data_IF_538720906350
#
_entry.id   IF_538720906350
#
_cell.length_a   1.000
_cell.length_b   1.000
_cell.length_c   1.000
_cell.angle_alpha   90.00
_cell.angle_beta   90.00
_cell.angle_gamma   90.00
#
_symmetry.space_group_name_H-M   'P 1'
#
loop_
_entity.id
_entity.type
_entity.pdbx_description
1 polymer ?
#
# COMPACT_ATOMS: atom_id res chain seq x y z
N UNK A 1 -5.98 -39.12 0.24
CA UNK A 1 -7.38 -39.16 -0.60
C UNK A 1 -7.25 -38.22 -2.06
N UNK A 2 -6.62 -38.83 -3.10
CA UNK A 2 -6.46 -38.38 -4.04
C UNK A 2 -7.71 -37.54 -4.64
N UNK A 3 -7.90 -36.30 -4.76
CA UNK A 3 -9.42 -35.39 -5.38
C UNK A 3 -8.63 -35.05 -6.65
N UNK A 4 -9.66 -35.59 -7.91
CA UNK A 4 -9.68 -35.85 -8.95
C UNK A 4 -9.34 -34.60 -9.76
N UNK A 5 -8.99 -33.86 -10.40
CA UNK A 5 -8.69 -32.80 -11.09
C UNK A 5 -9.95 -33.65 -11.98
N UNK A 6 -10.96 -32.07 -11.94
CA UNK A 6 -12.42 -31.39 -12.60
C UNK A 6 -11.76 -30.19 -13.43
N UNK A 7 -11.56 -30.56 -15.05
CA UNK A 7 -11.63 -29.14 -15.61
C UNK A 7 -12.76 -28.16 -15.04
N UNK A 8 -12.37 -27.15 -14.94
CA UNK A 8 -13.27 -25.47 -14.79
C UNK A 8 -13.68 -25.64 -16.23
N UNK A 9 -15.11 -26.20 -16.45
CA UNK A 9 -15.83 -25.67 -17.55
C UNK A 9 -15.92 -24.93 -17.88
N UNK A 10 -15.60 -24.59 -19.58
CA UNK A 10 -14.86 -23.45 -20.14
C UNK A 10 -16.32 -22.47 -19.77
N UNK A 11 -16.49 -20.92 -19.41
CA UNK A 11 -17.20 -20.43 -19.50
C UNK A 11 -18.08 -19.60 -20.74
N UNK A 12 -18.08 -21.11 -21.47
CA UNK A 12 -18.94 -20.92 -23.20
C UNK A 12 -20.18 -21.29 -23.20
N UNK A 13 -20.48 -21.93 -22.03
CA UNK A 13 -22.56 -22.05 -22.40
C UNK A 13 -23.09 -21.45 -20.99
N UNK A 14 -23.49 -20.59 -20.73
CA UNK A 14 -24.30 -19.80 -19.91
C UNK A 14 -25.43 -19.67 -21.39
N UNK A 15 -26.58 -20.43 -21.04
CA UNK A 15 -27.29 -20.02 -22.29
C UNK A 15 -28.04 -18.46 -22.65
N UNK A 16 -28.13 -17.99 -23.57
CA UNK A 16 -28.11 -16.76 -23.49
C UNK A 16 -27.22 -15.52 -23.86
N UNK A 17 -26.10 -15.54 -23.08
CA UNK A 17 -25.09 -14.47 -22.64
C UNK A 17 -23.64 -15.46 -23.33
N UNK A 18 -23.06 -15.44 -24.68
CA UNK A 18 -22.06 -15.72 -25.35
C UNK A 18 -20.83 -14.96 -24.65
N UNK A 19 -20.42 -15.17 -23.24
CA UNK A 19 -19.40 -15.04 -23.45
C UNK A 19 -17.78 -15.33 -23.92
N UNK A 20 -17.08 -14.79 -24.33
CA UNK A 20 -15.85 -15.33 -24.44
C UNK A 20 -14.34 -15.29 -23.88
N UNK A 21 -13.90 -15.84 -23.15
CA UNK A 21 -12.70 -16.09 -22.31
C UNK A 21 -11.21 -15.81 -23.45
N UNK A 22 -10.47 -15.10 -22.78
CA UNK A 22 -8.82 -15.29 -23.19
C UNK A 22 -7.85 -14.80 -22.01
N UNK A 23 -6.82 -15.45 -21.58
CA UNK A 23 -5.76 -15.45 -20.95
C UNK A 23 -4.54 -14.30 -21.86
N UNK A 24 -4.67 -13.24 -20.55
CA UNK A 24 -3.79 -12.25 -21.62
C UNK A 24 -2.95 -11.63 -20.26
N UNK A 25 -2.26 -10.23 -20.84
CA UNK A 25 -1.73 -9.08 -19.77
C UNK A 25 -2.13 -7.78 -20.02
N UNK A 26 -1.75 -7.13 -18.87
CA UNK A 26 -2.28 -5.77 -19.01
C UNK A 26 -0.80 -5.23 -19.94
N UNK A 27 -1.01 -4.04 -20.41
CA UNK A 27 -0.21 -3.25 -20.88
C UNK A 27 0.48 -2.28 -19.64
N UNK A 28 1.39 -1.59 -20.26
CA UNK A 28 1.82 -0.49 -18.97
C UNK A 28 0.66 0.94 -19.15
N UNK A 29 0.42 1.00 -20.07
CA UNK A 29 -0.31 1.85 -20.58
C UNK A 29 -2.20 1.56 -19.83
N UNK A 30 -2.07 0.44 -19.14
CA UNK A 30 -3.70 0.11 -18.27
C UNK A 30 -4.69 -0.74 -19.45
N UNK A 31 -4.18 -0.83 -20.56
CA UNK A 31 -4.71 -1.59 -21.66
C UNK A 31 -4.86 -3.34 -21.60
N UNK A 32 -5.86 -3.73 -21.61
CA UNK A 32 -6.01 -5.41 -21.95
C UNK A 32 -4.92 -5.59 -23.44
N UNK A 33 -4.13 -6.38 -23.13
CA UNK A 33 -3.64 -7.07 -24.37
C UNK A 33 -5.07 -7.72 -25.27
N UNK A 34 -5.80 -8.81 -24.32
CA UNK A 34 -7.00 -9.22 -25.32
C UNK A 34 -8.06 -8.28 -26.35
N UNK A 35 -8.60 -7.58 -25.46
CA UNK A 35 -9.74 -7.10 -25.38
C UNK A 35 -9.21 -5.25 -25.53
N UNK A 36 -8.77 -4.56 -25.99
CA UNK A 36 -7.76 -3.05 -25.41
C UNK A 36 -8.75 -2.60 -25.06
N UNK A 37 -9.08 -2.96 -23.89
CA UNK A 37 -9.98 -1.73 -22.78
C UNK A 37 -9.42 -1.60 -21.81
N UNK A 38 -9.70 -0.19 -21.47
CA UNK A 38 -8.42 0.54 -20.11
C UNK A 38 -9.11 -0.56 -18.86
N UNK A 39 -8.07 -1.17 -18.09
CA UNK A 39 -8.38 -1.13 -16.56
C UNK A 39 -8.70 -0.34 -15.92
N UNK A 40 -9.47 -0.36 -14.73
CA UNK A 40 -9.50 0.46 -13.94
C UNK A 40 -8.43 1.23 -13.15
N UNK A 41 -8.16 2.67 -12.93
CA UNK A 41 -6.96 3.33 -13.00
C UNK A 41 -6.42 3.14 -10.99
N UNK A 42 -5.58 3.14 -11.04
CA UNK A 42 -5.03 2.89 -9.39
C UNK A 42 -5.08 3.91 -8.33
N UNK A 43 -5.53 5.21 -8.85
CA UNK A 43 -5.78 6.33 -8.51
C UNK A 43 -6.76 6.61 -7.65
N UNK A 44 -7.18 6.78 -6.89
CA UNK A 44 -8.98 7.68 -6.23
C UNK A 44 -9.25 8.56 -6.86
N UNK A 45 -10.38 8.47 -7.42
CA UNK A 45 -10.82 9.80 -7.23
C UNK A 45 -10.70 11.19 -6.47
N UNK A 46 -11.01 12.24 -6.33
CA UNK A 46 -11.24 13.38 -5.12
C UNK A 46 -12.07 13.03 -4.47
N UNK A 47 -13.09 12.41 -4.70
CA UNK A 47 -14.48 12.23 -4.20
C UNK A 47 -14.11 10.93 -3.55
N UNK A 48 -14.02 9.81 -4.16
CA UNK A 48 -13.31 8.45 -3.27
C UNK A 48 -12.31 8.88 -2.08
N UNK A 49 -11.21 9.41 -2.61
CA UNK A 49 -10.00 9.89 -1.62
C UNK A 49 -10.57 10.49 -0.30
N UNK A 50 -11.43 11.69 -0.68
CA UNK A 50 -12.13 12.23 0.39
C UNK A 50 -13.51 11.67 1.23
N UNK A 51 -13.73 10.83 0.70
CA UNK A 51 -14.41 9.53 1.59
C UNK A 51 -13.66 8.76 1.96
N UNK A 52 -12.79 7.80 1.71
CA UNK A 52 -11.86 7.30 2.04
C UNK A 52 -10.98 7.91 3.46
N UNK A 53 -10.92 8.83 2.72
CA UNK A 53 -10.13 9.76 4.18
C UNK A 53 -10.90 10.16 5.90
N UNK A 54 -12.29 10.51 5.37
CA UNK A 54 -13.02 10.62 6.39
C UNK A 54 -13.34 9.62 6.95
N UNK A 55 -13.65 8.61 6.47
CA UNK A 55 -13.84 7.05 6.79
C UNK A 55 -12.80 6.48 7.91
N UNK A 56 -11.41 6.91 7.70
CA UNK A 56 -10.04 5.94 7.94
C UNK A 56 -10.33 7.08 9.21
N UNK A 57 -10.33 8.37 9.21
CA UNK A 57 -10.06 9.24 10.53
C UNK A 57 -11.63 8.72 11.42
N UNK A 58 -12.67 8.88 11.28
CA UNK A 58 -13.55 8.28 12.10
C UNK A 58 -13.48 7.00 12.60
N UNK A 59 -13.33 6.19 12.02
CA UNK A 59 -13.64 4.64 12.20
C UNK A 59 -12.20 3.74 13.06
N UNK A 60 -10.99 4.80 12.31
CA UNK A 60 -9.53 3.97 12.92
C UNK A 60 -8.74 5.05 14.00
N UNK A 61 -9.29 6.61 13.93
CA UNK A 61 -8.25 7.61 14.31
C UNK A 61 -9.37 7.45 15.30
N UNK A 62 -10.53 8.30 15.47
CA UNK A 62 -11.58 8.50 16.60
C UNK A 62 -12.49 7.30 17.25
N UNK A 63 -12.41 6.28 16.49
CA UNK A 63 -13.15 5.40 16.77
C UNK A 63 -13.50 4.77 17.80
N UNK A 64 -13.09 5.20 19.05
CA UNK A 64 -12.96 4.65 20.49
C UNK A 64 -11.89 3.81 21.01
N UNK A 65 -12.37 3.23 22.28
CA UNK A 65 -11.36 2.19 22.64
C UNK A 65 -10.65 1.37 22.70
N UNK A 66 -11.22 0.76 21.23
CA UNK A 66 -10.96 -0.15 20.21
C UNK A 66 -9.51 -0.63 19.54
N UNK A 67 -9.44 0.78 19.59
CA UNK A 67 -8.15 0.81 18.81
C UNK A 67 -7.04 1.73 19.93
N UNK A 68 -7.58 2.21 20.71
CA UNK A 68 -6.57 3.14 22.31
C UNK A 68 -5.60 2.20 22.92
N UNK A 69 -4.56 2.07 22.18
CA UNK A 69 -3.30 1.93 22.58
C UNK A 69 -2.40 2.64 22.89
N UNK A 70 -2.85 4.33 21.66
CA UNK A 70 -2.28 5.36 21.56
C UNK A 70 -3.26 6.22 22.76
N UNK A 71 -2.43 7.11 23.73
CA UNK A 71 -3.30 7.94 24.30
C UNK A 71 -3.98 9.21 23.79
N UNK A 72 -4.79 9.58 24.05
CA UNK A 72 -5.56 11.19 23.45
C UNK A 72 -4.74 12.14 23.11
N UNK A 73 -3.57 12.16 24.09
CA UNK A 73 -3.36 13.52 24.73
C UNK A 73 -2.10 13.49 23.53
N UNK A 74 -1.45 12.21 22.88
CA UNK A 74 -0.25 11.60 22.27
C UNK A 74 -1.10 11.95 21.18
N UNK A 75 -2.24 11.31 20.15
CA UNK A 75 -2.97 11.40 19.19
C UNK A 75 -2.89 12.94 18.79
N UNK A 76 -3.56 14.00 19.57
CA UNK A 76 -3.48 15.56 19.68
C UNK A 76 -2.43 15.66 19.74
N UNK A 77 -0.75 15.50 19.40
CA UNK A 77 0.23 16.40 19.73
C UNK A 77 0.69 15.31 18.49
N UNK A 78 0.53 14.20 17.92
CA UNK A 78 0.63 14.31 16.95
C UNK A 78 -0.06 15.02 15.28
N UNK A 79 -1.36 15.13 15.45
CA UNK A 79 -2.14 15.68 14.89
C UNK A 79 -1.11 17.36 14.75
N UNK A 80 -1.21 17.66 15.89
CA UNK A 80 -0.58 19.62 15.59
C UNK A 80 0.67 19.35 15.40
N UNK A 81 1.86 18.31 15.22
CA UNK A 81 3.19 18.54 14.42
C UNK A 81 2.54 17.90 13.14
N UNK A 82 1.71 17.47 12.90
CA UNK A 82 1.78 17.11 11.26
C UNK A 82 1.32 18.13 10.83
N UNK A 83 -0.11 18.79 11.36
CA UNK A 83 -0.83 20.25 10.93
C UNK A 83 0.19 21.45 10.81
N UNK A 84 1.52 21.04 11.58
CA UNK A 84 2.17 22.34 11.35
C UNK A 84 3.44 22.46 10.36
N UNK A 85 3.34 20.68 9.64
CA UNK A 85 3.97 20.95 8.56
C UNK A 85 3.56 21.06 7.09
N UNK A 86 4.13 21.26 6.05
CA UNK A 86 3.83 20.88 5.10
C UNK A 86 3.28 19.97 4.56
N UNK A 87 2.44 19.16 3.29
CA UNK A 87 2.14 18.09 2.96
C UNK A 87 3.02 17.06 2.71
N UNK A 88 3.37 16.09 3.48
CA UNK A 88 5.02 14.98 2.84
C UNK A 88 4.38 14.56 1.58
N UNK A 89 5.71 13.68 1.11
CA UNK A 89 5.60 12.91 -0.17
C UNK A 89 5.82 11.29 0.48
N UNK A 90 7.04 11.59 1.47
CA UNK A 90 6.39 9.73 2.15
C UNK A 90 6.40 10.06 3.61
N UNK A 91 5.34 8.77 4.13
CA UNK A 91 5.68 8.50 6.02
C UNK A 91 6.55 7.45 5.53
N UNK A 92 7.37 7.47 6.57
CA UNK A 92 8.00 5.80 7.40
C UNK A 92 7.87 5.67 8.32
N UNK A 93 7.28 4.24 8.38
CA UNK A 93 7.56 3.82 9.71
C UNK A 93 8.85 3.28 9.90
N UNK A 94 9.11 3.89 10.77
CA UNK A 94 10.48 3.97 10.93
C UNK A 94 11.55 2.90 11.62
N UNK A 95 10.75 2.39 12.59
CA UNK A 95 10.78 1.04 13.05
C UNK A 95 10.59 -0.61 12.17
N UNK A 96 10.13 -0.42 11.46
CA UNK A 96 9.33 -1.39 10.63
C UNK A 96 10.90 -1.23 9.09
N UNK A 97 10.96 -0.42 9.20
CA UNK A 97 12.04 -0.09 7.98
C UNK A 97 13.20 -0.60 8.62
N UNK A 98 13.27 0.03 9.95
CA UNK A 98 14.70 -0.42 10.50
C UNK A 98 14.96 -1.78 10.80
N UNK A 99 13.78 -2.87 10.66
CA UNK A 99 14.33 -4.24 10.58
C UNK A 99 14.17 -4.76 9.46
N UNK A 100 14.06 -4.51 8.25
CA UNK A 100 13.86 -4.87 7.30
C UNK A 100 15.00 -5.49 6.78
N UNK A 101 16.14 -5.35 7.46
CA UNK A 101 17.61 -5.77 6.76
C UNK A 101 18.23 -6.39 7.93
N UNK A 102 18.03 -7.39 8.62
CA UNK A 102 18.36 -8.30 9.77
C UNK A 102 19.79 -8.27 10.09
N UNK A 103 20.51 -7.96 8.79
CA UNK A 103 22.33 -8.16 9.03
C UNK A 103 22.82 -6.82 9.10
N UNK A 104 22.20 -5.71 9.38
CA UNK A 104 22.14 -4.20 9.58
C UNK A 104 21.77 -3.82 10.79
N UNK A 105 22.36 -2.90 11.40
CA UNK A 105 22.03 -1.98 12.25
C UNK A 105 20.80 -1.47 12.17
N UNK A 106 19.77 -1.36 12.90
CA UNK A 106 18.47 -0.68 12.82
C UNK A 106 18.78 0.44 12.39
N UNK A 107 19.68 1.45 13.45
CA UNK A 107 19.42 2.80 13.27
C UNK A 107 20.26 3.21 11.31
N UNK A 108 21.35 2.34 11.20
CA UNK A 108 21.90 2.32 9.93
C UNK A 108 21.12 2.35 8.71
N UNK A 109 20.08 1.19 8.76
CA UNK A 109 19.64 0.62 7.98
C UNK A 109 18.41 1.89 7.59
N UNK A 110 17.51 2.30 8.91
CA UNK A 110 16.92 3.73 8.85
C UNK A 110 17.51 5.00 7.87
N UNK A 111 18.66 5.00 8.59
CA UNK A 111 19.48 6.38 7.65
C UNK A 111 19.67 5.88 6.66
N UNK A 112 20.22 4.69 5.58
CA UNK A 112 20.22 4.46 4.65
C UNK A 112 18.79 4.56 3.67
N UNK A 113 17.76 4.48 4.12
CA UNK A 113 16.85 4.54 3.55
C UNK A 113 16.38 5.94 3.44
N UNK A 114 16.07 7.26 4.86
CA UNK A 114 16.02 8.22 4.88
C UNK A 114 17.25 8.93 3.57
N UNK A 115 17.90 8.50 3.89
CA UNK A 115 19.27 9.47 3.30
C UNK A 115 18.98 9.26 1.67
N UNK A 116 19.05 7.78 0.93
CA UNK A 116 18.48 8.12 -0.56
C UNK A 116 17.47 8.68 -0.61
N UNK A 117 16.30 8.53 0.13
CA UNK A 117 15.01 9.45 -0.38
C UNK A 117 15.28 11.01 -0.44
N UNK A 118 16.10 11.19 0.55
CA UNK A 118 16.20 13.03 0.83
C UNK A 118 16.94 13.19 -0.28
N UNK A 119 17.84 12.33 -1.52
CA UNK A 119 18.55 12.99 -2.49
C UNK A 119 17.55 13.52 -3.44
N UNK A 120 16.06 13.04 -3.37
CA UNK A 120 15.15 13.26 -4.46
C UNK A 120 14.73 14.31 -4.12
N UNK A 121 15.04 15.05 -2.72
CA UNK A 121 14.06 16.36 -2.78
C UNK A 121 12.67 16.25 -2.48
N UNK A 122 12.57 14.97 -1.23
CA UNK A 122 11.24 14.89 -0.72
C UNK A 122 10.73 15.46 0.54
N UNK A 123 9.28 15.70 0.84
CA UNK A 123 9.02 16.10 2.01
C UNK A 123 9.14 14.54 3.06
N UNK A 124 9.68 14.48 3.57
CA UNK A 124 10.11 12.91 4.40
C UNK A 124 9.54 12.83 6.01
N UNK A 125 8.45 12.11 6.37
CA UNK A 125 8.09 12.08 7.99
C UNK A 125 8.86 10.34 8.00
N UNK A 126 9.48 10.56 9.31
CA UNK A 126 9.38 8.89 10.16
C UNK A 126 8.94 9.35 11.27
N UNK A 127 8.08 8.45 11.16
CA UNK A 127 7.45 7.98 12.18
C UNK A 127 8.36 6.61 13.56
N UNK A 128 8.48 7.00 14.60
CA UNK A 128 9.46 6.16 15.24
C UNK A 128 9.04 6.22 16.62
N UNK A 129 9.60 5.22 17.44
CA UNK A 129 9.68 5.41 18.93
C UNK A 129 10.83 5.82 20.22
N UNK A 130 10.51 6.14 20.83
CA UNK A 130 11.04 6.84 21.97
C UNK A 130 12.31 6.07 22.80
N UNK A 131 12.42 4.51 22.32
CA UNK A 131 13.91 3.80 22.77
C UNK A 131 14.94 4.37 21.56
N UNK A 132 14.25 4.69 20.41
CA UNK A 132 15.36 4.73 19.07
C UNK A 132 16.59 5.92 19.26
N UNK A 133 16.03 6.77 20.23
CA UNK A 133 16.44 7.87 20.94
C UNK A 133 17.31 7.51 21.92
N UNK A 134 17.24 6.37 22.77
CA UNK A 134 18.07 6.06 23.88
C UNK A 134 19.33 5.28 22.84
N UNK A 135 20.52 5.50 22.96
CA UNK A 135 21.47 5.02 22.31
C UNK A 135 22.03 3.43 23.18
N UNK A 136 22.12 2.41 22.00
CA UNK A 136 22.41 1.46 22.26
C UNK A 136 22.87 0.29 21.00
N UNK A 137 23.54 -0.77 21.11
CA UNK A 137 24.05 -1.33 19.71
C UNK A 137 23.20 -1.09 18.46
N UNK A 138 21.66 -1.25 18.37
CA UNK A 138 20.63 -1.64 17.55
C UNK A 138 20.69 0.51 17.01
N UNK A 139 20.80 1.32 17.99
CA UNK A 139 20.59 2.83 17.92
C UNK A 139 21.23 3.37 17.92
N UNK A 140 21.94 3.96 17.16
CA UNK A 140 23.22 5.14 17.16
C UNK A 140 22.38 6.75 17.52
N UNK A 141 23.29 7.37 18.17
CA UNK A 141 23.13 8.60 18.34
C UNK A 141 23.39 9.56 17.19
N UNK A 142 24.09 9.36 16.24
CA UNK A 142 25.18 9.70 15.77
C UNK A 142 23.93 9.63 14.08
N UNK A 143 23.61 8.80 14.04
CA UNK A 143 22.73 7.98 12.59
C UNK A 143 21.47 8.77 12.92
N UNK A 144 20.92 8.40 14.22
CA UNK A 144 19.28 8.80 14.29
C UNK A 144 19.72 10.99 14.25
N UNK A 145 20.60 11.47 15.27
CA UNK A 145 20.80 12.71 14.39
C UNK A 145 21.37 13.08 13.09
N UNK A 146 21.57 12.00 12.28
CA UNK A 146 21.30 12.24 10.71
C UNK A 146 20.12 11.88 9.93
N UNK A 147 19.39 11.30 10.91
CA UNK A 147 18.15 10.56 10.15
C UNK A 147 17.26 12.27 10.59
N UNK A 148 17.42 12.48 11.92
CA UNK A 148 16.19 14.32 12.12
C UNK A 148 16.74 15.31 11.13
N UNK A 149 17.89 15.38 10.83
CA UNK A 149 18.32 16.70 9.74
C UNK A 149 18.27 16.28 8.66
N UNK A 150 17.71 15.34 7.82
CA UNK A 150 17.53 14.62 6.49
C UNK A 150 16.05 14.45 6.37
N UNK A 151 15.06 14.36 7.54
CA UNK A 151 13.51 14.42 7.47
C UNK A 151 12.67 14.40 8.66
N UNK A 152 11.66 14.90 8.71
CA UNK A 152 10.86 15.35 9.75
C UNK A 152 10.65 13.90 10.54
N UNK A 153 10.75 14.36 12.01
CA UNK A 153 10.49 13.39 12.90
C UNK A 153 9.63 13.08 13.81
N UNK A 154 8.46 12.45 14.36
CA UNK A 154 7.70 12.15 15.12
C UNK A 154 8.02 11.05 15.95
N UNK A 155 8.06 11.05 17.21
CA UNK A 155 8.99 9.59 17.96
C UNK A 155 7.63 9.67 19.33
N UNK A 156 7.07 8.44 19.36
CA UNK A 156 5.88 8.06 19.62
C UNK A 156 5.93 7.26 20.86
N UNK A 157 5.35 6.74 21.97
CA UNK A 157 5.53 6.24 23.24
C UNK A 157 5.76 4.67 22.67
N UNK A 158 6.64 3.94 23.38
CA UNK A 158 6.76 2.92 23.37
C UNK A 158 5.91 1.57 22.94
N UNK A 159 4.46 2.19 23.48
CA UNK A 159 3.53 0.84 23.48
C UNK A 159 2.51 1.30 22.57
N UNK A 160 2.77 2.48 21.81
CA UNK A 160 0.87 2.96 20.86
C UNK A 160 1.71 2.19 19.88
N UNK A 161 0.37 2.06 18.89
CA UNK A 161 0.04 1.04 17.76
C UNK A 161 0.79 2.14 16.88
N UNK A 162 1.51 1.78 15.81
CA UNK A 162 2.22 2.49 14.75
C UNK A 162 0.98 3.19 13.73
N UNK A 163 0.28 2.03 13.11
CA UNK A 163 -0.65 2.01 12.07
C UNK A 163 -1.66 3.26 11.95
N UNK A 164 -2.20 3.73 12.94
CA UNK A 164 -2.92 5.10 13.26
C UNK A 164 -2.29 6.25 12.68
N UNK A 165 -0.99 6.61 12.94
CA UNK A 165 0.03 7.58 12.96
C UNK A 165 0.06 7.48 11.24
N UNK A 166 0.83 6.68 11.05
CA UNK A 166 1.08 6.26 9.23
C UNK A 166 -0.06 6.19 8.61
N UNK A 167 -1.52 6.12 8.63
CA UNK A 167 -2.68 6.20 8.16
C UNK A 167 -2.91 7.86 8.05
N UNK A 168 -3.16 8.19 9.35
CA UNK A 168 -3.69 9.62 9.58
C UNK A 168 -2.47 10.93 8.75
N UNK A 169 -1.11 10.76 8.76
CA UNK A 169 0.18 11.40 8.35
C UNK A 169 0.08 11.20 7.13
N UNK A 170 -0.34 9.75 6.52
CA UNK A 170 -0.19 9.76 4.87
C UNK A 170 -1.47 10.57 4.24
N UNK A 171 -2.40 9.94 4.48
CA UNK A 171 -4.23 10.75 4.16
C UNK A 171 -4.20 11.96 4.60
N UNK A 172 -3.87 12.35 5.60
CA UNK A 172 -3.91 14.10 5.68
C UNK A 172 -3.09 14.96 4.77
N UNK A 173 -1.53 14.65 4.34
CA UNK A 173 -1.03 15.06 3.57
C UNK A 173 -1.61 14.96 1.75
N UNK A 174 -2.55 14.04 1.76
CA UNK A 174 -2.67 14.09 0.39
C UNK A 174 -2.82 12.90 -0.25
N UNK A 175 -3.48 13.19 -1.87
CA UNK A 175 -3.70 11.70 -2.89
C UNK A 175 -1.96 11.26 -3.48
N UNK A 176 -1.02 12.09 -3.47
CA UNK A 176 0.35 11.78 -3.90
C UNK A 176 1.30 11.54 -2.82
N UNK A 177 1.03 12.01 -1.50
CA UNK A 177 1.61 10.83 -0.17
C UNK A 177 1.86 9.29 -0.65
N UNK A 178 2.68 8.83 -0.36
CA UNK A 178 3.24 7.19 -0.14
C UNK A 178 3.62 7.07 1.19
N UNK A 179 3.50 5.62 1.49
CA UNK A 179 4.23 5.38 3.13
C UNK A 179 4.82 4.16 2.51
N UNK A 180 6.23 4.08 3.59
CA UNK A 180 6.93 2.92 3.51
C UNK A 180 6.47 1.85 5.10
N UNK A 181 6.00 1.06 4.94
CA UNK A 181 6.14 -0.21 6.20
C UNK A 181 5.98 -1.52 5.70
N UNK A 182 6.34 -2.27 6.36
CA UNK A 182 6.62 -4.01 6.30
C UNK A 182 4.58 -4.56 6.43
N UNK A 183 4.10 -3.85 7.85
CA UNK A 183 2.76 -4.29 7.90
C UNK A 183 1.95 -4.21 6.61
N UNK A 184 0.41 -5.03 6.26
CA UNK A 184 0.31 -5.53 5.38
C UNK A 184 -1.58 -4.42 5.87
N UNK A 185 -1.18 -3.90 7.01
CA UNK A 185 -2.39 -2.98 7.66
C UNK A 185 -3.19 -4.35 7.67
N UNK A 186 -3.28 -5.10 8.41
CA UNK A 186 -4.40 -6.19 8.19
C UNK A 186 -5.74 -6.25 9.41
N UNK A 187 -4.89 -5.78 10.53
CA UNK A 187 -5.96 -5.75 11.55
C UNK A 187 -7.07 -4.91 11.29
N UNK A 188 -6.48 -3.30 10.58
CA UNK A 188 -7.15 -2.38 10.48
C UNK A 188 -8.18 -2.64 9.35
N UNK A 189 -7.93 -3.55 8.26
CA UNK A 189 -8.64 -4.13 7.14
C UNK A 189 -10.28 -4.72 8.02
N UNK A 190 -9.93 -5.78 8.73
CA UNK A 190 -11.50 -6.00 9.46
C UNK A 190 -11.96 -5.65 10.40
N UNK A 191 -11.74 -4.08 10.67
CA UNK A 191 -12.59 -2.94 11.20
C UNK A 191 -12.85 -1.91 10.04
N UNK A 192 -12.76 -2.03 8.94
CA UNK A 192 -13.54 -1.21 7.97
C UNK A 192 -15.08 -1.82 7.62
N UNK A 193 -16.22 -1.39 7.79
CA UNK A 193 -17.69 -2.13 8.21
C UNK A 193 -17.80 -2.16 7.36
N UNK A 194 -17.81 -1.65 6.18
CA UNK A 194 -18.34 -2.02 4.52
C UNK A 194 -17.52 -1.95 3.59
N UNK A 195 -17.95 -2.56 2.39
CA UNK A 195 -17.19 -2.91 1.45
C UNK A 195 -16.90 -2.13 0.58
N UNK A 196 -17.14 -0.99 0.61
CA UNK A 196 -17.10 0.40 -0.16
C UNK A 196 -15.70 0.69 0.08
N UNK A 197 -15.96 0.75 1.06
CA UNK A 197 -14.55 1.89 2.04
C UNK A 197 -13.11 0.45 2.17
N UNK A 198 -13.44 -1.02 2.57
CA UNK A 198 -12.67 -1.96 2.05
C UNK A 198 -12.12 -1.63 0.98
N UNK A 199 -12.95 -1.70 0.19
CA UNK A 199 -12.14 -2.39 -1.35
C UNK A 199 -11.39 0.02 -2.23
N UNK A 200 -12.16 0.70 -1.60
CA UNK A 200 -11.03 1.64 -1.24
C UNK A 200 -9.70 2.02 -1.09
N UNK A 201 -9.87 1.30 0.44
CA UNK A 201 -8.89 0.92 0.95
C UNK A 201 -7.71 -0.02 0.41
N UNK A 202 -8.14 -1.08 0.10
CA UNK A 202 -7.14 -1.77 -1.05
C UNK A 202 -6.53 -0.86 -2.01
N UNK A 203 -7.07 -0.84 -3.30
CA UNK A 203 -6.93 0.45 -4.22
C UNK A 203 -5.72 1.56 -3.89
N UNK A 204 -6.37 2.36 -2.58
CA UNK A 204 -5.48 3.02 -2.12
C UNK A 204 -3.73 2.63 -1.49
N UNK A 205 -4.03 1.32 -0.64
CA UNK A 205 -2.93 0.91 0.03
C UNK A 205 -1.64 0.37 -1.23
N UNK A 206 -2.22 -0.31 -1.97
CA UNK A 206 -2.14 -0.79 -3.65
C UNK A 206 -1.03 0.33 -4.46
N UNK A 207 -1.86 1.14 -4.35
CA UNK A 207 -1.25 3.10 -4.97
C UNK A 207 -0.64 3.84 -4.21
N UNK A 208 -0.28 3.27 -3.05
CA UNK A 208 0.44 4.29 -2.08
C UNK A 208 1.31 3.34 -0.84
N UNK A 209 1.22 2.28 -0.63
CA UNK A 209 2.56 1.64 -0.48
C UNK A 209 3.69 0.86 -1.06
N UNK A 210 5.25 1.80 -0.69
CA UNK A 210 6.41 1.49 -1.50
C UNK A 210 6.55 0.77 -0.78
N UNK A 211 6.96 -0.98 -0.96
CA UNK A 211 7.28 -2.08 -0.71
C UNK A 211 9.34 -1.98 -1.51
N UNK A 212 9.85 -1.76 -0.51
CA UNK A 212 11.31 -2.31 -0.70
C UNK A 212 11.44 -3.71 -1.16
N UNK A 213 12.06 -3.89 -2.08
CA UNK A 213 12.23 -5.17 -3.06
C UNK A 213 13.49 -5.56 -2.88
N UNK A 214 14.76 -4.73 -2.94
CA UNK A 214 16.12 -5.09 -2.46
C UNK A 214 16.93 -4.33 -2.17
N UNK A 215 18.11 -4.45 -1.68
CA UNK A 215 19.19 -3.20 -1.32
C UNK A 215 19.14 -2.93 -0.07
N UNK A 216 20.33 -3.27 0.98
CA UNK A 216 21.54 -1.95 1.61
C UNK A 216 22.84 -2.90 1.74
N UNK A 217 23.81 -2.14 2.14
CA UNK A 217 24.73 -2.19 2.50
C UNK A 217 25.76 -1.96 1.43
N UNK A 218 25.75 -2.34 -0.15
CA UNK A 218 26.02 -1.82 -1.39
C UNK A 218 25.53 -1.01 -2.69
N UNK A 219 24.43 -1.41 -2.94
CA UNK A 219 23.66 -0.86 -3.76
C UNK A 219 22.62 -0.36 -3.65
N UNK A 220 21.94 0.56 -4.41
CA UNK A 220 20.53 1.75 -4.09
C UNK A 220 19.50 0.69 -3.79
N UNK A 221 18.78 1.37 -2.91
CA UNK A 221 17.51 0.69 -2.81
C UNK A 221 16.81 0.94 -3.76
N UNK A 222 15.96 -0.25 -3.87
CA UNK A 222 14.97 -0.27 -5.47
C UNK A 222 13.47 0.00 -4.71
N UNK A 223 12.48 0.40 -4.83
CA UNK A 223 11.18 0.17 -4.65
C UNK A 223 10.11 -0.56 -5.90
N UNK A 224 9.44 -1.58 -5.44
CA UNK A 224 8.63 -2.08 -6.01
C UNK A 224 7.98 -0.90 -7.12
N UNK A 225 7.64 -1.53 -8.18
CA UNK A 225 6.42 -0.47 -9.19
C UNK A 225 5.36 -0.37 -8.81
N UNK A 226 4.60 0.77 -8.81
CA UNK A 226 3.55 1.15 -8.68
C UNK A 226 2.91 0.69 -10.01
N UNK A 227 1.69 -0.15 -10.53
CA UNK A 227 1.28 0.20 -11.60
C UNK A 227 0.24 1.19 -11.39
N UNK A 228 0.16 1.63 -12.63
CA UNK A 228 -1.17 2.86 -12.91
C UNK A 228 -2.59 2.39 -13.27
N UNK A 229 -3.07 1.24 -12.96
CA UNK A 229 -4.31 0.13 -13.04
C UNK A 229 -4.13 -0.21 -11.91
N UNK A 230 -5.53 -0.16 -11.36
CA UNK A 230 -5.76 -1.08 -10.32
C UNK A 230 -5.94 -2.68 -10.23
N UNK A 231 -4.96 -3.75 -9.64
CA UNK A 231 -5.29 -5.36 -10.11
C UNK A 231 -5.93 -6.04 -8.96
N UNK A 232 -7.08 -6.23 -9.70
CA UNK A 232 -8.36 -6.28 -8.74
C UNK A 232 -9.00 -6.89 -10.00
N UNK A 233 -10.16 -7.89 -9.24
CA UNK A 233 -11.92 -8.78 -10.08
C UNK A 233 -12.02 -7.45 -10.37
N UNK A 234 -12.61 -7.31 -11.59
CA UNK A 234 -13.11 -5.87 -11.86
C UNK A 234 -14.14 -5.81 -13.49
N UNK A 235 -14.97 -5.45 -13.80
CA UNK A 235 -15.85 -5.15 -14.35
C UNK A 235 -15.81 -3.81 -14.89
N UNK A 236 -15.50 -3.73 -16.95
CA UNK A 236 -15.43 -2.71 -17.27
C UNK A 236 -16.72 -2.72 -18.45
N UNK A 237 -17.73 -1.81 -18.48
CA UNK A 237 -18.54 -1.82 -19.24
C UNK A 237 -19.19 -3.33 -19.47
N UNK A 238 -19.24 -4.68 -19.81
CA UNK A 238 -19.84 -5.67 -20.65
C UNK A 238 -18.92 -7.06 -20.78
N UNK A 239 -17.19 -6.34 -19.69
CA UNK A 239 -16.45 -7.42 -20.02
C UNK A 239 -15.86 -7.37 -18.43
N UNK A 240 -15.20 -8.27 -18.08
CA UNK A 240 -14.91 -9.10 -17.10
C UNK A 240 -13.32 -8.90 -16.68
N UNK A 241 -12.09 -8.51 -15.77
CA UNK A 241 -10.59 -8.95 -15.95
C UNK A 241 -10.77 -9.40 -14.64
N UNK A 242 -9.90 -10.91 -14.59
CA UNK A 242 -9.48 -11.23 -13.02
C UNK A 242 -8.29 -11.66 -13.06
N UNK A 243 -7.99 -10.60 -12.42
CA UNK A 243 -6.12 -11.26 -12.13
C UNK A 243 -5.96 -12.65 -11.69
N UNK A 244 -4.99 -13.45 -11.71
CA UNK A 244 -4.88 -14.80 -11.46
C UNK A 244 -3.22 -14.96 -11.38
N UNK A 245 -2.74 -16.04 -10.15
CA UNK A 245 -1.84 -16.62 -9.77
C UNK A 245 -1.61 -17.80 -10.75
N UNK A 246 -0.09 -17.72 -11.62
CA UNK A 246 0.09 -19.14 -12.06
C UNK A 246 0.90 -19.95 -10.86
N UNK A 247 0.41 -21.35 -11.48
CA UNK A 247 0.46 -22.02 -10.30
C UNK A 247 2.31 -22.29 -10.07
N UNK A 248 3.19 -21.89 -10.90
CA UNK A 248 4.55 -22.26 -11.11
C UNK A 248 4.97 -21.25 -9.92
N UNK A 249 4.86 -20.13 -10.21
CA UNK A 249 4.75 -18.91 -9.90
C UNK A 249 4.68 -18.36 -7.86
N UNK A 250 5.72 -18.44 -7.20
CA UNK A 250 5.31 -17.31 -6.23
C UNK A 250 5.68 -16.39 -5.39
N UNK A 251 4.46 -15.83 -5.68
CA UNK A 251 4.03 -14.65 -5.41
C UNK A 251 4.73 -13.93 -3.82
N UNK A 252 5.12 -12.94 -3.75
CA UNK A 252 5.19 -12.24 -2.10
C UNK A 252 4.03 -11.78 -1.95
N UNK A 253 3.95 -11.19 -0.63
CA UNK A 253 2.83 -10.52 -0.36
C UNK A 253 2.16 -9.61 -0.78
N UNK A 254 3.43 -8.30 -1.13
CA UNK A 254 3.56 -7.51 -1.91
C UNK A 254 3.07 -7.15 -3.22
N UNK A 255 3.68 -7.83 -3.73
CA UNK A 255 3.35 -8.15 -4.92
C UNK A 255 1.92 -8.32 -5.91
N UNK A 256 2.05 -8.06 -6.64
CA UNK A 256 0.15 -7.66 -7.61
C UNK A 256 0.46 -9.42 -9.02
N UNK A 257 -0.60 -10.12 -9.22
CA UNK A 257 -0.45 -10.63 -9.79
C UNK A 257 -0.31 -10.28 -11.23
N UNK A 258 0.35 -10.78 -12.30
CA UNK A 258 0.62 -10.06 -13.64
C UNK A 258 -0.23 -10.84 -14.79
N UNK A 259 -1.00 -12.11 -14.65
CA UNK A 259 -1.52 -12.34 -15.57
C UNK A 259 -2.83 -12.30 -15.28
N UNK A 260 -3.73 -12.38 -16.07
CA UNK A 260 -5.17 -11.77 -16.47
C UNK A 260 -6.19 -13.08 -17.37
N UNK A 261 -7.42 -13.40 -16.50
CA UNK A 261 -8.58 -13.87 -17.27
C UNK A 261 -9.15 -12.59 -18.33
N UNK A 262 -9.44 -12.18 -19.52
CA UNK A 262 -10.08 -11.55 -20.15
C UNK A 262 -11.50 -11.81 -20.44
N UNK A 263 -12.90 -11.61 -19.85
CA UNK A 263 -13.96 -12.38 -20.78
C UNK A 263 -14.88 -10.97 -21.05
N UNK A 264 -15.30 -11.36 -22.02
CA UNK A 264 -16.13 -9.98 -22.86
C UNK A 264 -17.31 -10.91 -23.86
N UNK A 265 -18.26 -10.41 -23.41
CA UNK A 265 -19.79 -10.76 -24.10
C UNK A 265 -19.38 -10.36 -25.50
N UNK A 266 -19.91 -11.32 -26.45
CA UNK A 266 -19.88 -11.10 -28.27
C UNK A 266 -21.15 -10.08 -28.15
N UNK A 267 -20.27 -8.99 -28.85
CA UNK A 267 -21.44 -7.77 -29.28
C UNK A 267 -22.14 -8.63 -30.83
N UNK A 268 -23.51 -8.77 -30.91
CA UNK A 268 -23.93 -9.40 -32.28
C UNK A 268 -23.30 -8.22 -32.94
N UNK A 269 -23.04 -9.53 -33.99
CA UNK A 269 -22.98 -8.95 -35.39
C UNK A 269 -23.78 -8.07 -36.23
N UNK A 270 -23.57 -6.73 -36.12
CA UNK A 270 -24.68 -5.81 -37.44
C UNK A 270 -24.71 -6.57 -38.53
N UNK A 271 -26.08 -6.69 -38.49
CA UNK A 271 -26.57 -7.22 -39.60
C UNK A 271 -26.52 -6.59 -41.08
#
# INVERSE_FOLDING_TARGET
MVLYHHPLPAADSIPGRQWKGQFTTIQKSGQCSGCGRTIEPIHLSPEEYEFLKEKIMRDVIDGGDQYKKTTPQELKRFESFVNSCPPFDIVIDGLNVAKMFPKGRESQNLLGVVSQLAQQNLQLLVLGRKHMLRPSSQWRKEEMEQVRKQAHCFFADNISEDDPFLLYATLNSGNHCKFITKDLLRDHKACLPDARTQRLFFKWQQGHQLAIMKGFQKSKLTFQHILSYDTVVQRTGDSWHIPYDEDLVQRSSCEVPTKWLCLQRKTPDPC
#
